data_IF_202504834858
#
_entry.id   IF_202504834858
#
_cell.length_a   1.000
_cell.length_b   1.000
_cell.length_c   1.000
_cell.angle_alpha   90.00
_cell.angle_beta   90.00
_cell.angle_gamma   90.00
#
_symmetry.space_group_name_H-M   'P 1'
#
loop_
_entity.id
_entity.type
_entity.pdbx_description
1 polymer ?
#
# COMPACT_ATOMS: atom_id res chain seq x y z
N UNK A 1 -4.30 -41.81 -35.01
CA UNK A 1 -3.90 -40.53 -34.31
C UNK A 1 -4.53 -40.29 -32.52
N UNK A 2 -3.14 -40.69 -31.66
CA UNK A 2 -3.82 -40.57 -30.26
C UNK A 2 -3.86 -39.14 -29.91
N UNK A 3 -4.21 -38.40 -29.56
CA UNK A 3 -4.56 -37.48 -28.76
C UNK A 3 -4.37 -37.19 -28.07
N UNK A 4 -2.81 -36.77 -27.14
CA UNK A 4 -2.87 -37.33 -25.92
C UNK A 4 -3.75 -35.32 -25.07
N UNK A 5 -4.53 -35.34 -24.76
CA UNK A 5 -4.86 -34.28 -23.95
C UNK A 5 -3.70 -33.60 -22.83
N UNK A 6 -2.70 -32.94 -23.26
CA UNK A 6 -2.53 -31.89 -22.04
C UNK A 6 -2.88 -31.06 -21.35
N UNK A 7 -3.31 -31.48 -20.35
CA UNK A 7 -4.45 -31.22 -19.20
C UNK A 7 -3.19 -30.04 -18.20
N UNK A 8 -3.01 -28.39 -18.74
CA UNK A 8 -2.22 -27.71 -18.18
C UNK A 8 -2.66 -27.64 -16.77
N UNK A 9 -1.66 -27.93 -16.04
CA UNK A 9 -1.36 -27.92 -14.53
C UNK A 9 -1.93 -27.48 -14.10
N UNK A 10 -3.10 -27.28 -12.93
CA UNK A 10 -3.70 -26.17 -12.49
C UNK A 10 -1.98 -25.36 -11.68
N UNK A 11 -2.68 -24.57 -11.00
CA UNK A 11 -1.51 -23.63 -9.88
C UNK A 11 -1.33 -24.61 -8.51
N UNK A 12 -0.15 -25.08 -8.54
CA UNK A 12 0.31 -25.84 -7.21
C UNK A 12 -0.01 -25.01 -6.35
N UNK A 13 -0.33 -25.76 -4.38
CA UNK A 13 -0.62 -24.99 -3.68
C UNK A 13 0.38 -24.04 -3.18
N UNK A 14 1.72 -24.45 -3.36
CA UNK A 14 3.38 -22.86 -3.16
C UNK A 14 2.97 -22.15 -4.17
N UNK A 15 2.63 -22.36 -4.89
CA UNK A 15 2.21 -21.27 -6.22
C UNK A 15 1.28 -20.68 -6.17
N UNK A 16 0.42 -21.01 -5.36
CA UNK A 16 -1.40 -20.14 -4.81
C UNK A 16 -0.57 -18.97 -3.68
N UNK A 17 0.20 -20.23 -2.75
CA UNK A 17 0.90 -19.04 -1.54
C UNK A 17 1.96 -18.40 -2.11
N UNK A 18 2.92 -18.23 -3.18
CA UNK A 18 3.57 -17.20 -3.56
C UNK A 18 2.56 -16.53 -4.06
N UNK A 19 2.16 -16.82 -4.91
CA UNK A 19 1.24 -15.48 -5.12
C UNK A 19 0.08 -14.67 -4.16
N UNK A 20 -0.64 -15.50 -3.76
CA UNK A 20 -1.43 -15.08 -2.50
C UNK A 20 -0.88 -13.96 -1.76
N UNK A 21 0.58 -14.15 -1.30
CA UNK A 21 1.29 -13.04 -0.77
C UNK A 21 1.50 -12.09 -1.42
N UNK A 22 1.40 -11.84 -2.70
CA UNK A 22 1.89 -10.84 -3.29
C UNK A 22 0.50 -9.58 -3.27
N UNK A 23 -0.85 -9.67 -2.61
CA UNK A 23 -1.75 -9.09 -2.92
C UNK A 23 -1.33 -7.48 -2.09
N UNK A 24 -0.54 -7.62 -1.51
CA UNK A 24 -0.04 -6.53 -0.19
C UNK A 24 1.89 -5.73 -0.73
N UNK A 25 1.15 -4.57 -1.68
CA UNK A 25 1.90 -3.67 -1.74
C UNK A 25 2.83 -3.15 -0.30
N UNK A 26 1.94 -2.86 0.57
CA UNK A 26 2.32 -1.93 2.52
C UNK A 26 1.24 -3.02 3.39
N UNK A 27 2.09 -3.63 4.70
CA UNK A 27 1.60 -4.45 5.50
C UNK A 27 0.96 -3.48 6.42
N UNK A 28 0.26 -2.98 7.20
CA UNK A 28 0.36 -2.10 8.61
C UNK A 28 0.62 -3.35 9.55
N UNK A 29 1.38 -2.70 10.19
CA UNK A 29 1.67 -3.57 11.44
C UNK A 29 1.65 -2.60 13.06
N UNK A 30 0.64 -2.31 13.87
CA UNK A 30 0.85 -1.30 15.07
C UNK A 30 0.58 -0.11 14.52
N UNK A 31 1.68 0.92 14.62
CA UNK A 31 1.73 2.18 14.33
C UNK A 31 2.76 2.32 13.02
N UNK A 32 3.29 1.36 12.16
CA UNK A 32 3.94 1.23 10.91
C UNK A 32 3.56 0.52 9.66
N UNK A 33 3.77 1.33 9.05
CA UNK A 33 3.71 0.65 7.34
C UNK A 33 4.61 0.12 6.95
N UNK A 34 5.10 -1.43 6.46
CA UNK A 34 6.09 -1.76 6.11
C UNK A 34 5.61 -2.62 4.36
N UNK A 35 6.71 -2.12 3.97
CA UNK A 35 6.89 -2.81 2.35
C UNK A 35 7.50 -4.25 2.40
N UNK A 36 6.92 -5.57 2.42
CA UNK A 36 7.55 -7.05 2.63
C UNK A 36 8.92 -6.84 1.45
N UNK A 37 7.51 -6.39 0.15
CA UNK A 37 8.54 -6.44 -0.76
C UNK A 37 10.64 -5.97 -0.81
N UNK A 38 10.69 -4.40 -0.55
CA UNK A 38 11.37 -3.71 -0.31
C UNK A 38 12.06 -3.19 0.47
N UNK A 39 11.78 -4.40 1.77
CA UNK A 39 12.09 -4.04 3.07
C UNK A 39 12.57 -2.96 3.93
N UNK A 40 11.68 -2.28 4.01
CA UNK A 40 11.67 -1.07 4.75
C UNK A 40 10.20 -0.64 5.49
N UNK A 41 10.19 -0.25 6.40
CA UNK A 41 9.03 0.44 7.43
C UNK A 41 9.41 2.07 7.58
N UNK A 42 8.08 2.70 7.91
CA UNK A 42 7.96 4.20 7.96
C UNK A 42 7.12 3.86 9.25
N UNK A 43 7.19 4.40 10.52
CA UNK A 43 6.67 4.58 11.60
C UNK A 43 5.70 5.75 11.59
N UNK A 44 4.59 6.12 11.34
CA UNK A 44 3.41 7.18 11.95
C UNK A 44 3.34 7.12 13.26
N UNK A 45 3.34 8.48 13.56
CA UNK A 45 3.43 9.55 14.71
C UNK A 45 2.12 9.79 14.95
N UNK A 46 1.44 10.40 14.05
CA UNK A 46 0.08 11.46 14.08
C UNK A 46 -1.00 11.09 13.34
N UNK A 47 -0.77 10.73 12.12
CA UNK A 47 -1.19 9.98 11.50
C UNK A 47 -1.72 8.41 11.60
N UNK A 48 -3.25 7.94 11.43
CA UNK A 48 -3.53 6.85 11.26
C UNK A 48 -2.58 6.07 10.15
N UNK A 49 -2.20 4.71 10.47
CA UNK A 49 -0.98 3.73 9.04
C UNK A 49 -1.52 3.21 8.53
N UNK A 50 -3.03 3.60 8.34
CA UNK A 50 -4.09 3.27 6.81
C UNK A 50 -3.96 4.10 6.01
N UNK A 51 -4.31 5.43 6.84
CA UNK A 51 -4.15 6.81 5.76
C UNK A 51 -3.15 6.88 5.26
N UNK A 52 -1.82 6.61 6.24
CA UNK A 52 -0.14 6.62 5.45
C UNK A 52 -0.17 5.49 4.05
N UNK A 53 -0.29 4.57 4.65
CA UNK A 53 -0.50 3.46 3.30
C UNK A 53 -0.94 4.43 2.07
N UNK A 54 -2.68 4.75 2.30
CA UNK A 54 -3.15 5.19 0.80
C UNK A 54 -2.25 6.47 0.43
N UNK A 55 -1.66 7.01 0.87
CA UNK A 55 -0.96 8.45 1.03
C UNK A 55 0.12 8.07 0.02
N UNK A 56 0.53 6.69 0.64
CA UNK A 56 2.35 6.61 -0.19
C UNK A 56 1.58 5.82 -1.81
N UNK A 57 0.63 5.00 -1.74
CA UNK A 57 0.15 4.35 -3.23
C UNK A 57 -0.39 5.49 -3.76
N UNK A 58 -1.62 6.59 -3.44
CA UNK A 58 -1.48 7.69 -4.00
C UNK A 58 0.10 8.51 -4.49
N UNK A 59 0.61 8.66 -4.15
CA UNK A 59 2.06 8.90 -4.24
C UNK A 59 2.39 8.57 -5.89
N UNK A 60 2.42 7.47 -5.55
CA UNK A 60 3.06 6.70 -6.41
C UNK A 60 2.23 5.98 -7.88
N UNK A 61 0.99 6.51 -7.48
CA UNK A 61 -0.33 6.51 -8.85
C UNK A 61 -0.11 7.68 -9.40
N UNK A 62 0.33 8.77 -9.05
CA UNK A 62 0.23 10.16 -9.76
C UNK A 62 1.23 9.84 -10.14
N UNK A 63 2.46 10.17 -9.48
CA UNK A 63 3.79 10.00 -10.42
C UNK A 63 4.47 8.61 -10.25
N UNK A 64 4.24 8.04 -11.69
CA UNK A 64 4.59 6.52 -11.61
C UNK A 64 6.02 6.47 -11.89
N UNK A 65 7.07 6.58 -11.07
CA UNK A 65 8.28 6.42 -11.61
C UNK A 65 9.30 4.89 -11.40
N UNK A 66 10.04 3.91 -12.58
CA UNK A 66 10.61 2.82 -12.38
C UNK A 66 11.31 2.75 -12.49
N UNK A 67 11.85 4.01 -11.84
CA UNK A 67 13.25 4.21 -11.43
C UNK A 67 13.52 4.60 -10.20
N UNK A 68 12.37 4.97 -9.32
CA UNK A 68 12.15 6.09 -8.00
C UNK A 68 11.94 4.73 -6.97
N UNK A 69 12.78 4.05 -6.24
CA UNK A 69 12.16 3.13 -5.38
C UNK A 69 11.05 3.14 -3.82
N UNK A 70 9.91 2.67 -3.77
CA UNK A 70 8.71 3.45 -3.01
C UNK A 70 9.17 3.81 -1.88
N UNK A 71 10.09 3.68 -0.82
CA UNK A 71 10.82 4.09 0.17
C UNK A 71 11.32 5.87 -0.12
N UNK A 72 11.70 6.16 -1.11
CA UNK A 72 11.35 7.72 -1.57
C UNK A 72 9.78 7.70 -1.66
N UNK A 73 8.94 7.56 -1.97
CA UNK A 73 7.17 8.36 -1.50
C UNK A 73 6.97 8.02 -0.33
N UNK A 74 7.71 7.23 0.50
CA UNK A 74 7.25 7.30 1.86
C UNK A 74 8.14 8.22 2.95
N UNK A 75 9.24 8.45 2.39
CA UNK A 75 9.96 9.90 3.01
C UNK A 75 9.38 10.81 2.34
N UNK A 76 8.89 11.27 1.28
CA UNK A 76 8.29 12.42 0.55
C UNK A 76 7.14 12.62 1.72
N UNK A 77 5.91 11.53 1.84
CA UNK A 77 4.67 11.73 2.35
C UNK A 77 4.90 11.78 4.29
N UNK A 78 6.14 11.43 4.81
CA UNK A 78 6.71 11.52 6.17
C UNK A 78 6.53 12.97 6.56
N UNK A 79 6.72 13.70 5.96
CA UNK A 79 6.39 15.38 6.55
C UNK A 79 5.10 15.44 6.68
N UNK A 80 4.36 14.76 5.54
CA UNK A 80 2.92 15.17 6.16
C UNK A 80 2.27 14.77 7.42
N UNK A 81 3.11 13.44 7.77
CA UNK A 81 2.59 13.48 9.64
C UNK A 81 3.05 14.42 10.75
N UNK A 82 4.62 14.49 10.33
CA UNK A 82 5.17 15.82 10.96
C UNK A 82 4.32 16.87 11.50
N UNK A 83 3.13 17.16 9.72
CA UNK A 83 2.65 18.28 10.09
C UNK A 83 1.32 18.00 11.15
N UNK A 84 0.73 16.68 10.57
CA UNK A 84 -0.68 16.29 11.61
C UNK A 84 -0.39 16.33 12.65
N UNK A 85 1.06 16.11 13.27
CA UNK A 85 1.26 16.02 14.67
C UNK A 85 0.93 17.73 15.15
N UNK A 86 1.19 18.92 14.45
CA UNK A 86 1.25 20.08 14.58
C UNK A 86 0.08 20.90 14.85
N UNK A 87 -0.76 20.43 13.83
CA UNK A 87 -2.34 20.87 13.46
C UNK A 87 -3.20 19.72 12.82
N UNK A 88 -4.20 20.07 14.46
CA UNK A 88 -5.28 18.99 14.27
C UNK A 88 -6.16 19.13 13.23
N UNK A 89 -6.60 20.20 12.41
CA UNK A 89 -7.49 20.56 11.97
C UNK A 89 -6.82 20.10 10.37
N UNK A 90 -5.40 20.07 10.05
CA UNK A 90 -4.64 19.75 8.71
C UNK A 90 -5.12 17.75 8.49
N UNK A 91 -4.79 17.76 10.08
CA UNK A 91 -5.25 16.00 10.58
C UNK A 91 -6.27 16.03 9.95
N UNK A 92 -7.12 16.02 10.81
CA UNK A 92 -8.60 15.96 10.00
C UNK A 92 -8.88 16.05 8.39
N UNK A 93 -8.76 16.76 8.21
CA UNK A 93 -8.49 17.03 6.55
C UNK A 93 -7.68 16.20 5.98
N UNK A 94 -7.03 15.37 6.40
CA UNK A 94 -6.47 14.20 5.61
C UNK A 94 -7.22 12.95 5.92
N UNK A 95 -7.28 12.27 7.27
CA UNK A 95 -8.24 11.21 7.51
C UNK A 95 -9.83 11.22 7.04
N UNK A 96 -10.52 12.49 7.02
CA UNK A 96 -11.87 12.61 6.73
C UNK A 96 -11.65 12.65 5.02
N UNK A 97 -10.84 13.46 4.18
CA UNK A 97 -10.84 13.13 2.81
C UNK A 97 -10.37 11.90 2.22
N UNK A 98 -9.53 10.90 2.83
CA UNK A 98 -9.25 9.40 2.48
C UNK A 98 -10.26 8.55 2.83
N UNK A 99 -11.41 9.04 4.16
CA UNK A 99 -11.94 8.37 4.43
C UNK A 99 -13.77 8.90 3.12
N UNK A 100 -13.74 9.60 2.66
CA UNK A 100 -14.49 10.17 1.84
C UNK A 100 -13.96 9.29 0.06
N UNK A 101 -13.03 9.50 -0.16
CA UNK A 101 -12.47 8.44 -1.33
C UNK A 101 -12.68 7.27 -1.20
N UNK A 102 -12.32 6.96 0.07
CA UNK A 102 -12.56 5.23 0.03
C UNK A 102 -14.13 4.87 0.09
N UNK A 103 -15.13 5.29 0.88
CA UNK A 103 -16.75 5.90 0.55
C UNK A 103 -16.85 5.63 -1.36
N UNK A 104 -16.20 6.52 -2.09
CA UNK A 104 -16.78 6.63 -3.22
C UNK A 104 -16.05 6.01 -4.12
N UNK A 105 -14.91 5.19 -3.89
CA UNK A 105 -14.37 3.96 -4.67
C UNK A 105 -15.05 2.77 -5.01
N UNK A 106 -16.87 2.64 -3.78
CA UNK A 106 -17.47 1.86 -3.66
C UNK A 106 -16.74 0.23 -3.58
N UNK A 107 -17.75 -1.00 -3.24
CA UNK A 107 -17.35 -2.06 -2.59
C UNK A 107 -16.60 -2.51 -3.65
N UNK A 108 -15.48 -2.62 -4.55
CA UNK A 108 -14.42 -3.08 -5.40
C UNK A 108 -14.83 -4.81 -5.80
#
# INVERSE_FOLDING_TARGET
>A
MVTIYDAKPGLSRRELLKRGSIGALLVISGGAVISPEHAWGLETSALKPETMATLIQMARDIYPHDQVPDKYYAIAVKGHDEQAGKDAAYKTMLEDGIADLDKKSGDG
#
